data_IF_435476113856
#
_entry.id   IF_435476113856
#
_cell.length_a   1.000
_cell.length_b   1.000
_cell.length_c   1.000
_cell.angle_alpha   90.00
_cell.angle_beta   90.00
_cell.angle_gamma   90.00
#
_symmetry.space_group_name_H-M   'P 1'
#
loop_
_entity.id
_entity.type
_entity.pdbx_description
1 polymer ?
#
# COMPACT_ATOMS: atom_id res chain seq x y z
N UNK A 1 10.87 -41.09 65.12
CA UNK A 1 12.13 -40.82 64.35
C UNK A 1 12.75 -39.69 63.40
N UNK A 2 13.35 -38.82 64.35
CA UNK A 2 13.50 -37.45 63.06
C UNK A 2 15.43 -38.06 63.01
N UNK A 3 15.57 -38.20 62.04
CA UNK A 3 17.08 -38.25 61.33
C UNK A 3 17.40 -36.99 62.00
N UNK A 4 18.94 -36.71 63.01
CA UNK A 4 19.97 -35.73 63.28
C UNK A 4 20.64 -35.28 62.12
N UNK A 5 20.78 -34.52 61.25
CA UNK A 5 21.81 -34.17 59.97
C UNK A 5 22.94 -33.53 60.79
N UNK A 6 23.52 -34.48 61.47
CA UNK A 6 24.88 -34.23 62.33
C UNK A 6 25.95 -33.31 61.06
N UNK A 7 26.03 -32.16 61.38
CA UNK A 7 26.61 -31.51 60.36
C UNK A 7 27.92 -31.82 60.61
N UNK A 8 28.62 -32.34 59.84
CA UNK A 8 30.54 -32.65 60.27
C UNK A 8 31.12 -30.89 60.22
N UNK A 9 31.71 -30.86 61.02
CA UNK A 9 32.40 -29.68 62.11
C UNK A 9 33.82 -29.56 60.75
N UNK A 10 34.26 -30.60 60.32
CA UNK A 10 35.56 -30.74 59.36
C UNK A 10 35.02 -30.93 57.73
N UNK A 11 33.94 -30.12 57.73
CA UNK A 11 34.06 -29.75 56.06
C UNK A 11 34.95 -28.02 55.42
N UNK A 12 35.65 -28.76 55.14
CA UNK A 12 36.29 -26.76 54.63
C UNK A 12 35.73 -26.10 53.46
N UNK A 13 35.28 -25.46 54.18
CA UNK A 13 34.32 -24.57 53.37
C UNK A 13 34.85 -23.88 52.44
N UNK A 14 34.59 -24.33 51.03
CA UNK A 14 35.57 -23.73 50.18
C UNK A 14 35.71 -22.56 50.08
N UNK A 15 37.24 -22.43 49.62
CA UNK A 15 37.78 -21.27 50.11
C UNK A 15 36.86 -19.86 49.17
N UNK A 16 36.48 -19.06 50.67
CA UNK A 16 36.01 -17.92 49.97
C UNK A 16 36.52 -16.67 49.29
N UNK A 17 36.75 -17.51 47.87
CA UNK A 17 37.76 -16.15 47.08
C UNK A 17 37.17 -14.85 47.26
N UNK A 18 38.64 -14.31 47.14
CA UNK A 18 38.06 -12.79 47.93
C UNK A 18 37.88 -12.04 46.84
N UNK A 19 37.07 -10.82 47.51
CA UNK A 19 35.71 -10.46 46.68
C UNK A 19 36.58 -9.38 45.48
N UNK A 20 37.82 -9.08 45.98
CA UNK A 20 38.89 -8.73 44.32
C UNK A 20 39.02 -9.73 43.09
N UNK A 21 39.16 -10.85 43.24
CA UNK A 21 39.35 -12.40 42.43
C UNK A 21 38.12 -12.11 42.06
N UNK A 22 36.48 -11.93 42.73
CA UNK A 22 35.47 -11.85 41.93
C UNK A 22 35.45 -11.32 40.44
N UNK A 23 35.76 -9.90 41.39
CA UNK A 23 35.35 -8.32 40.62
C UNK A 23 36.91 -8.70 39.54
N UNK A 24 37.52 -9.17 39.21
CA UNK A 24 38.26 -9.57 38.18
C UNK A 24 37.90 -10.49 37.18
N UNK A 25 37.77 -11.39 37.26
CA UNK A 25 36.84 -12.83 36.81
C UNK A 25 36.13 -12.05 36.04
N UNK A 26 34.67 -11.33 36.76
CA UNK A 26 33.54 -10.28 36.22
C UNK A 26 33.42 -9.70 34.97
N UNK A 27 34.95 -9.05 34.88
CA UNK A 27 35.17 -7.59 34.28
C UNK A 27 36.16 -8.39 32.78
N UNK A 28 36.83 -9.72 33.27
CA UNK A 28 37.54 -10.29 31.65
C UNK A 28 36.32 -11.32 31.05
N UNK A 29 35.52 -11.72 32.05
CA UNK A 29 34.17 -12.19 31.15
C UNK A 29 33.46 -11.68 30.41
N UNK A 30 32.97 -10.32 30.87
CA UNK A 30 32.42 -8.65 30.06
C UNK A 30 33.42 -8.32 29.29
N UNK A 31 34.68 -8.18 29.34
CA UNK A 31 34.86 -7.68 27.65
C UNK A 31 35.41 -8.92 26.88
N UNK A 32 35.80 -10.01 27.60
CA UNK A 32 35.66 -11.52 26.26
C UNK A 32 34.23 -11.18 25.41
N UNK A 33 33.10 -11.46 26.18
CA UNK A 33 31.98 -11.06 25.27
C UNK A 33 31.87 -10.17 24.69
N UNK A 34 32.13 -9.08 24.96
CA UNK A 34 31.65 -7.61 24.00
C UNK A 34 32.75 -7.57 23.13
N UNK A 35 34.04 -8.34 23.46
CA UNK A 35 34.83 -8.47 22.09
C UNK A 35 34.24 -9.27 20.94
N UNK A 36 33.75 -10.52 21.40
CA UNK A 36 33.18 -11.99 20.68
C UNK A 36 31.77 -11.22 19.80
N UNK A 37 31.22 -10.36 20.61
CA UNK A 37 30.07 -9.53 20.00
C UNK A 37 30.83 -8.99 18.49
N UNK A 38 31.44 -8.14 18.87
CA UNK A 38 32.08 -6.92 18.19
C UNK A 38 32.40 -7.30 17.07
N UNK A 39 33.35 -8.61 17.04
CA UNK A 39 33.84 -9.26 15.84
C UNK A 39 32.99 -10.07 14.69
N UNK A 40 32.10 -10.67 15.72
CA UNK A 40 30.84 -11.19 14.94
C UNK A 40 29.86 -10.24 14.18
N UNK A 41 29.51 -8.50 14.78
CA UNK A 41 29.10 -8.03 14.15
C UNK A 41 29.70 -7.65 13.10
N UNK A 42 30.95 -7.77 13.21
CA UNK A 42 32.10 -6.35 12.36
C UNK A 42 31.86 -7.71 11.16
N UNK A 43 32.33 -8.84 11.35
CA UNK A 43 32.19 -9.85 10.46
C UNK A 43 30.73 -10.44 9.90
N UNK A 44 29.63 -10.11 10.45
CA UNK A 44 28.41 -10.09 9.62
C UNK A 44 28.65 -8.96 8.60
N UNK A 45 28.71 -7.57 9.58
CA UNK A 45 28.65 -6.37 8.48
C UNK A 45 29.53 -6.55 7.01
N UNK A 46 30.85 -7.08 7.59
CA UNK A 46 31.21 -7.69 6.19
C UNK A 46 31.08 -8.50 5.38
N UNK A 47 30.76 -9.69 5.75
CA UNK A 47 29.97 -10.75 5.10
C UNK A 47 28.59 -10.20 4.68
N UNK A 48 28.12 -9.03 5.06
CA UNK A 48 26.16 -9.12 4.46
C UNK A 48 26.53 -7.49 4.41
N UNK A 49 27.58 -6.67 3.73
CA UNK A 49 27.75 -5.45 3.51
C UNK A 49 26.75 -5.37 1.81
N UNK A 50 26.97 -6.41 1.21
CA UNK A 50 26.12 -6.99 -0.09
C UNK A 50 24.70 -6.44 0.22
N UNK A 51 24.03 -7.28 1.60
CA UNK A 51 22.48 -7.35 1.19
C UNK A 51 22.00 -5.67 1.68
N UNK A 52 22.55 -4.93 2.41
CA UNK A 52 22.44 -3.43 2.56
C UNK A 52 21.72 -2.93 1.21
N UNK A 53 22.67 -2.74 0.19
CA UNK A 53 21.95 -2.40 -1.11
C UNK A 53 20.72 -2.95 -1.71
N UNK A 54 20.81 -4.66 -1.39
CA UNK A 54 19.92 -5.21 -1.86
C UNK A 54 19.01 -5.29 -1.29
N UNK A 55 18.68 -5.02 -0.03
CA UNK A 55 17.81 -4.38 0.96
C UNK A 55 16.66 -3.17 0.56
N UNK A 56 17.75 -2.39 0.40
CA UNK A 56 17.40 -0.50 -0.02
C UNK A 56 16.60 -0.51 -1.47
N UNK A 57 17.30 -1.08 -2.77
CA UNK A 57 17.18 -1.42 -3.66
C UNK A 57 15.50 -2.34 -3.86
N UNK A 58 15.44 -3.46 -3.04
CA UNK A 58 14.44 -4.52 -2.65
C UNK A 58 13.42 -3.45 -2.10
N UNK A 59 13.28 -2.86 -1.33
CA UNK A 59 12.46 -1.79 -0.90
C UNK A 59 12.24 -0.90 -1.63
N UNK A 60 12.87 -0.37 -2.27
CA UNK A 60 12.41 1.08 -3.46
C UNK A 60 11.75 0.03 -4.58
N UNK A 61 12.18 -0.95 -4.78
CA UNK A 61 11.20 -1.19 -6.22
C UNK A 61 9.98 -2.28 -5.59
N UNK A 62 9.52 -2.52 -4.44
CA UNK A 62 8.15 -2.63 -3.63
C UNK A 62 7.76 -1.46 -3.23
N UNK A 63 7.91 -0.53 -2.98
CA UNK A 63 7.39 1.07 -2.60
C UNK A 63 7.27 1.36 -4.26
N UNK A 64 7.75 1.27 -5.45
CA UNK A 64 7.19 1.66 -7.00
C UNK A 64 6.40 0.39 -7.32
N UNK A 65 6.63 -0.73 -6.77
CA UNK A 65 5.19 -1.43 -7.56
C UNK A 65 4.51 -1.52 -6.98
N UNK A 66 4.17 -0.72 -5.83
CA UNK A 66 2.49 -0.70 -4.63
C UNK A 66 2.47 0.54 -4.79
N UNK A 67 2.99 1.90 -5.52
CA UNK A 67 2.67 2.98 -5.73
C UNK A 67 2.02 3.15 -7.28
N UNK A 68 2.52 1.95 -8.10
CA UNK A 68 2.08 1.52 -9.43
C UNK A 68 0.49 0.88 -9.37
N UNK A 69 0.86 0.06 -8.37
CA UNK A 69 -0.59 -0.84 -8.40
C UNK A 69 -2.40 0.22 -7.69
N UNK A 70 -0.87 0.91 -6.78
CA UNK A 70 -2.56 1.92 -5.82
C UNK A 70 -2.74 3.14 -7.21
N UNK A 71 -1.69 3.32 -8.00
CA UNK A 71 -1.83 4.59 -9.14
C UNK A 71 -3.14 4.04 -10.25
N UNK A 72 -3.30 2.51 -10.56
CA UNK A 72 -3.94 1.67 -11.38
C UNK A 72 -5.20 2.02 -10.71
N UNK A 73 -5.31 1.47 -9.62
CA UNK A 73 -6.43 2.01 -9.18
C UNK A 73 -7.11 2.73 -9.08
N UNK A 74 -7.07 4.38 -7.95
CA UNK A 74 -7.11 5.55 -7.81
C UNK A 74 -7.56 6.15 -9.74
N UNK A 75 -6.67 5.24 -10.41
CA UNK A 75 -7.17 5.95 -12.37
C UNK A 75 -8.19 5.82 -12.45
N UNK A 76 -8.51 4.11 -12.52
CA UNK A 76 -10.04 3.25 -12.50
C UNK A 76 -11.16 4.20 -11.52
N UNK A 77 -10.61 4.87 -10.39
CA UNK A 77 -11.91 4.79 -9.48
C UNK A 77 -12.17 6.45 -10.16
N UNK A 78 -11.29 7.31 -10.19
CA UNK A 78 -11.29 8.78 -11.06
C UNK A 78 -11.97 8.47 -12.52
N UNK A 79 -11.51 7.89 -12.70
CA UNK A 79 -12.68 7.32 -14.35
C UNK A 79 -14.15 6.73 -14.32
N UNK A 80 -14.24 6.34 -13.39
CA UNK A 80 -15.42 5.49 -13.18
C UNK A 80 -16.31 6.78 -12.44
N UNK A 81 -15.31 7.78 -11.89
CA UNK A 81 -16.28 9.04 -11.38
C UNK A 81 -16.68 9.99 -12.47
N UNK A 82 -15.74 9.94 -13.55
CA UNK A 82 -15.90 10.69 -14.81
C UNK A 82 -14.76 12.19 -14.47
N UNK A 83 -14.00 11.80 -13.57
CA UNK A 83 -13.02 12.80 -13.45
C UNK A 83 -13.25 13.69 -12.47
N UNK A 84 -14.69 13.35 -11.79
CA UNK A 84 -14.88 14.55 -10.96
C UNK A 84 -14.48 14.87 -9.38
N UNK A 85 -12.84 14.66 -9.53
CA UNK A 85 -12.51 14.71 -8.21
C UNK A 85 -11.00 16.15 -8.41
N UNK A 86 -10.88 16.75 -7.19
CA UNK A 86 -10.34 18.09 -7.26
C UNK A 86 -8.65 17.35 -7.47
N UNK A 87 -7.85 17.98 -8.41
CA UNK A 87 -6.28 18.00 -8.08
C UNK A 87 -5.44 17.91 -7.16
N UNK A 88 -6.06 19.12 -6.13
CA UNK A 88 -5.27 19.11 -5.06
C UNK A 88 -5.55 18.36 -3.43
N UNK A 89 -6.88 18.53 -2.99
CA UNK A 89 -8.10 18.00 -2.30
C UNK A 89 -8.17 16.68 -2.46
N UNK A 90 -7.90 16.10 -3.59
CA UNK A 90 -8.88 15.26 -3.73
C UNK A 90 -10.43 14.55 -3.25
N UNK A 91 -11.03 15.91 -2.94
CA UNK A 91 -12.45 15.52 -2.52
C UNK A 91 -13.27 15.65 -4.20
N UNK A 92 -14.67 15.01 -3.91
CA UNK A 92 -15.66 15.35 -4.53
C UNK A 92 -15.80 16.94 -5.44
N UNK A 93 -15.88 17.17 -6.83
CA UNK A 93 -16.52 18.55 -7.42
C UNK A 93 -17.77 18.26 -7.30
N UNK A 94 -18.39 19.29 -6.69
CA UNK A 94 -20.05 19.75 -6.55
C UNK A 94 -20.22 20.73 -7.69
N UNK A 95 -21.12 20.30 -8.95
CA UNK A 95 -21.58 20.87 -10.04
C UNK A 95 -22.10 22.25 -9.57
N UNK A 96 -22.12 23.36 -10.02
CA UNK A 96 -22.64 24.62 -9.37
C UNK A 96 -23.70 24.66 -10.91
N UNK A 97 -24.79 24.71 -10.56
CA UNK A 97 -26.00 25.17 -11.26
C UNK A 97 -25.86 26.82 -11.51
N UNK A 98 -25.97 27.24 -12.55
CA UNK A 98 -26.06 28.76 -12.71
C UNK A 98 -25.64 29.16 -14.01
N UNK A 99 -25.98 30.29 -14.77
CA UNK A 99 -25.29 30.79 -16.40
C UNK A 99 -24.48 31.73 -15.94
N UNK A 100 -24.11 32.27 -15.00
CA UNK A 100 -22.48 32.81 -14.32
C UNK A 100 -21.34 32.04 -14.69
N UNK A 101 -21.57 30.96 -14.58
CA UNK A 101 -20.51 29.91 -14.76
C UNK A 101 -20.61 28.55 -15.88
N UNK A 102 -20.73 28.76 -16.78
CA UNK A 102 -21.41 27.98 -18.08
C UNK A 102 -19.60 27.55 -18.46
N UNK A 103 -18.24 28.37 -18.42
CA UNK A 103 -16.79 27.58 -18.57
C UNK A 103 -16.37 27.20 -17.45
N UNK A 104 -17.00 26.71 -16.41
CA UNK A 104 -16.26 26.38 -15.02
C UNK A 104 -17.08 25.79 -14.01
N UNK A 105 -17.94 24.09 -14.55
CA UNK A 105 -19.19 24.48 -14.21
C UNK A 105 -18.58 23.58 -12.40
N UNK A 106 -17.57 22.90 -12.26
CA UNK A 106 -17.27 22.16 -11.04
C UNK A 106 -16.32 22.84 -9.81
N UNK A 107 -16.69 22.86 -8.72
CA UNK A 107 -16.14 23.60 -7.90
C UNK A 107 -16.02 23.03 -6.27
N UNK A 108 -14.68 22.84 -6.16
CA UNK A 108 -13.94 21.67 -5.30
C UNK A 108 -14.62 22.52 -3.33
N UNK A 109 -15.34 21.99 -2.89
CA UNK A 109 -15.98 22.27 -1.56
C UNK A 109 -14.80 22.74 -0.30
N UNK A 110 -13.54 21.96 -0.55
CA UNK A 110 -12.33 21.97 0.66
C UNK A 110 -11.32 23.69 -0.08
N UNK A 111 -10.79 23.68 -1.09
CA UNK A 111 -10.62 24.69 -1.28
C UNK A 111 -11.00 26.16 -1.99
N UNK A 112 -12.41 25.53 -2.67
CA UNK A 112 -13.24 26.55 -3.39
C UNK A 112 -12.21 26.73 -4.87
N UNK A 113 -11.49 26.20 -5.69
CA UNK A 113 -11.15 26.08 -6.63
C UNK A 113 -11.78 25.96 -7.86
N UNK A 114 -12.21 26.16 -8.79
CA UNK A 114 -13.12 26.36 -9.70
C UNK A 114 -12.06 25.23 -11.30
N UNK A 115 -13.08 24.57 -11.92
CA UNK A 115 -12.40 23.78 -12.80
C UNK A 115 -13.68 23.77 -13.64
N UNK A 116 -12.63 23.63 -15.48
CA UNK A 116 -13.13 23.44 -16.38
C UNK A 116 -13.42 21.66 -16.53
N UNK A 117 -14.70 21.12 -17.41
CA UNK A 117 -14.57 19.81 -16.85
C UNK A 117 -13.49 19.70 -18.20
N UNK A 118 -13.20 19.56 -19.38
CA UNK A 118 -11.96 19.58 -20.49
C UNK A 118 -10.74 19.84 -19.99
N UNK A 119 -10.45 21.18 -19.46
CA UNK A 119 -9.10 21.03 -18.58
C UNK A 119 -8.77 20.32 -17.16
N UNK A 120 -9.78 20.05 -16.69
CA UNK A 120 -9.68 18.79 -15.76
C UNK A 120 -9.54 17.54 -16.09
N UNK A 121 -10.32 16.62 -17.13
CA UNK A 121 -9.92 15.59 -17.86
C UNK A 121 -8.24 15.43 -18.31
N UNK A 122 -7.75 16.75 -18.87
CA UNK A 122 -6.79 16.89 -20.02
C UNK A 122 -5.58 16.82 -18.13
N UNK A 123 -5.92 17.86 -17.67
CA UNK A 123 -4.72 17.53 -16.13
C UNK A 123 -4.79 16.24 -15.43
N UNK A 124 -5.87 15.50 -15.50
CA UNK A 124 -5.53 13.95 -15.00
C UNK A 124 -4.80 13.43 -15.62
N UNK A 125 -5.12 13.22 -17.02
CA UNK A 125 -4.75 12.57 -18.20
C UNK A 125 -3.07 12.91 -17.96
N UNK A 126 -2.46 14.23 -17.70
CA UNK A 126 -1.45 14.40 -17.62
C UNK A 126 -0.26 14.03 -16.31
N UNK A 127 -1.26 14.45 -15.19
CA UNK A 127 -0.52 14.11 -13.93
C UNK A 127 -0.33 12.26 -13.95
N UNK A 128 -1.32 11.74 -14.89
CA UNK A 128 -0.98 10.18 -14.71
C UNK A 128 0.00 9.86 -15.77
N UNK A 129 0.23 10.38 -16.73
CA UNK A 129 1.20 10.13 -17.84
C UNK A 129 2.40 10.35 -17.22
N UNK A 130 3.04 11.34 -16.36
CA UNK A 130 4.03 11.19 -15.68
C UNK A 130 4.20 10.44 -14.27
N UNK A 131 3.18 10.08 -14.06
CA UNK A 131 3.38 8.80 -12.72
C UNK A 131 3.40 7.21 -13.80
N UNK A 132 3.31 7.29 -14.92
CA UNK A 132 3.15 6.25 -15.39
C UNK A 132 4.75 6.14 -16.96
N UNK A 133 5.76 7.18 -16.88
CA UNK A 133 6.80 6.85 -17.77
C UNK A 133 7.28 5.54 -16.92
N UNK A 134 6.51 4.82 -16.84
CA UNK A 134 7.27 3.19 -17.21
C UNK A 134 7.56 3.22 -18.91
N UNK A 135 8.20 3.28 -19.52
CA UNK A 135 8.11 3.00 -20.81
C UNK A 135 7.02 2.01 -21.37
N UNK A 136 5.90 2.50 -21.69
CA UNK A 136 5.05 1.86 -22.79
C UNK A 136 6.27 0.84 -24.08
N UNK A 137 6.59 0.08 -23.37
CA UNK A 137 6.71 -1.26 -24.61
C UNK A 137 6.15 -1.22 -25.55
N UNK A 138 5.98 -0.62 -26.11
CA UNK A 138 4.84 -0.48 -27.13
C UNK A 138 4.79 -1.95 -27.60
N UNK A 139 3.61 -2.70 -26.82
CA UNK A 139 3.45 -4.04 -27.76
C UNK A 139 3.30 -3.62 -29.39
N UNK A 140 4.58 -4.09 -29.78
CA UNK A 140 4.48 -4.05 -31.55
C UNK A 140 2.75 -4.62 -31.60
N UNK A 141 2.82 -4.20 -32.39
CA UNK A 141 1.36 -3.90 -33.03
C UNK A 141 1.25 -5.51 -33.07
N UNK A 142 0.32 -6.14 -32.87
CA UNK A 142 0.13 -7.66 -33.60
C UNK A 142 0.08 -7.79 -34.76
N UNK A 143 0.88 -8.19 -35.34
CA UNK A 143 0.68 -7.95 -36.72
C UNK A 143 0.24 -9.49 -37.08
N UNK A 144 -1.48 -9.19 -37.63
CA UNK A 144 -2.09 -10.56 -37.41
C UNK A 144 -2.83 -11.05 -35.96
N UNK A 145 -4.14 -10.77 -35.44
CA UNK A 145 -4.63 -11.53 -35.50
C UNK A 145 -6.13 -11.69 -36.47
N UNK A 146 -6.28 -12.13 -37.39
CA UNK A 146 -6.92 -12.72 -38.10
C UNK A 146 -8.23 -13.30 -36.78
N UNK A 147 -9.85 -12.97 -37.74
CA UNK A 147 -10.72 -13.12 -36.82
C UNK A 147 -11.28 -12.82 -35.93
N UNK A 148 -12.12 -11.76 -35.87
CA UNK A 148 -13.54 -11.89 -36.48
C UNK A 148 -15.01 -12.53 -34.81
N UNK A 149 -14.82 -12.14 -34.65
CA UNK A 149 -15.85 -12.04 -33.70
C UNK A 149 -17.00 -11.14 -33.46
N UNK A 150 -17.98 -11.09 -34.53
CA UNK A 150 -19.13 -10.64 -34.69
C UNK A 150 -19.96 -10.50 -33.67
N UNK A 151 -20.12 -9.65 -33.02
CA UNK A 151 -21.20 -10.06 -31.88
C UNK A 151 -22.52 -9.78 -32.49
N UNK A 152 -23.30 -10.90 -32.69
CA UNK A 152 -24.60 -10.52 -33.19
C UNK A 152 -25.57 -9.83 -32.40
N UNK A 153 -25.79 -8.97 -33.48
CA UNK A 153 -27.11 -7.72 -33.01
C UNK A 153 -28.03 -8.57 -32.71
N UNK A 154 -28.32 -9.27 -31.14
CA UNK A 154 -29.52 -9.07 -31.02
C UNK A 154 -30.66 -8.12 -30.53
N UNK A 155 -31.44 -8.25 -31.87
CA UNK A 155 -32.74 -7.32 -32.09
C UNK A 155 -33.53 -8.04 -31.45
N UNK A 156 -34.10 -7.92 -30.21
CA UNK A 156 -34.84 -8.45 -29.51
C UNK A 156 -36.06 -7.81 -29.81
N UNK A 157 -37.42 -8.30 -30.46
CA UNK A 157 -38.18 -8.11 -30.91
C UNK A 157 -39.39 -7.84 -29.21
N UNK A 158 -39.64 -6.63 -29.32
CA UNK A 158 -41.36 -6.39 -28.71
C UNK A 158 -42.12 -7.27 -29.10
N UNK A 159 -43.00 -8.20 -28.03
CA UNK A 159 -44.44 -7.93 -28.44
C UNK A 159 -45.32 -8.16 -27.16
N UNK A 160 -46.62 -7.71 -26.97
CA UNK A 160 -47.60 -7.26 -25.99
C UNK A 160 -48.16 -7.97 -25.14
N UNK A 161 -48.44 -7.84 -24.06
CA UNK A 161 -49.73 -8.17 -23.46
C UNK A 161 -50.79 -7.10 -22.15
N UNK A 162 -51.49 -5.79 -23.41
CA UNK A 162 -52.68 -7.04 -23.66
C UNK A 162 -52.96 -7.66 -21.78
N UNK A 163 -54.24 -6.71 -21.47
CA UNK A 163 -54.81 -7.04 -20.29
C UNK A 163 -54.82 -6.85 -18.95
N UNK A 164 -55.54 -5.93 -18.27
CA UNK A 164 -55.62 -5.72 -17.00
C UNK A 164 -56.99 -4.77 -16.60
N UNK A 165 -57.85 -4.84 -17.01
CA UNK A 165 -59.01 -4.58 -16.67
C UNK A 165 -59.52 -4.80 -14.96
N UNK A 166 -59.03 -4.29 -14.24
CA UNK A 166 -60.17 -5.05 -13.07
C UNK A 166 -60.74 -3.99 -12.27
N UNK A 167 -62.10 -4.21 -12.68
CA UNK A 167 -62.76 -3.10 -11.92
C UNK A 167 -62.77 -3.30 -10.12
N UNK A 168 -63.67 -2.18 -9.66
CA UNK A 168 -64.26 -2.55 -7.87
C UNK A 168 -63.43 -2.51 -6.94
N UNK A 169 -62.97 -1.50 -5.91
CA UNK A 169 -63.38 -1.75 -4.94
C UNK A 169 -63.58 -0.06 -4.38
N UNK A 170 -65.06 -0.03 -3.41
CA UNK A 170 -65.58 0.59 -2.77
C UNK A 170 -65.31 0.77 -1.18
N UNK A 171 -64.81 1.76 -0.33
CA UNK A 171 -65.06 1.63 1.17
C UNK A 171 -63.96 3.02 1.22
N UNK A 172 -64.46 4.08 1.28
CA UNK A 172 -65.63 4.58 2.71
C UNK A 172 -66.27 6.48 2.37
#
# INVERSE_FOLDING_TARGET
>A
MTDSWDANPDDPTPGRLSDSERATRLRLDAVLVVGVMATFGIALWLRAGWFIPIGVVGWFAGVVLAGHRLGRRSRREVEAQGFKVCLKCRYGLVEQKGDAHAAAPWLCPECGERYDAEALERSWKWTYSWLFIAPERRRPASPGGPNGIQTPTEEADDPPKQGGEMADQASE
#
